data_IF_031848872958
#
_entry.id   IF_031848872958
#
_cell.length_a   1.000
_cell.length_b   1.000
_cell.length_c   1.000
_cell.angle_alpha   90.00
_cell.angle_beta   90.00
_cell.angle_gamma   90.00
#
_symmetry.space_group_name_H-M   'P 1'
#
loop_
_entity.id
_entity.type
_entity.pdbx_description
1 polymer ?
#
# COMPACT_ATOMS: atom_id res chain seq x y z
N UNK A 1 38.59 3.59 -4.90
CA UNK A 1 37.09 2.28 -4.28
C UNK A 1 35.85 3.64 -4.14
N UNK A 2 35.28 3.95 -5.01
CA UNK A 2 33.68 4.93 -5.27
C UNK A 2 32.87 4.07 -4.79
N UNK A 3 32.15 4.27 -4.52
CA UNK A 3 30.54 3.35 -3.81
C UNK A 3 29.59 4.21 -4.86
N UNK A 4 29.73 3.08 -5.93
CA UNK A 4 28.95 2.70 -7.00
C UNK A 4 27.82 2.41 -6.59
N UNK A 5 26.70 4.21 -6.63
CA UNK A 5 25.29 4.33 -5.64
C UNK A 5 24.67 3.75 -7.17
N UNK A 6 24.53 2.08 -7.27
CA UNK A 6 23.60 2.36 -8.03
C UNK A 6 22.26 2.40 -7.89
N UNK A 7 21.76 3.53 -8.66
CA UNK A 7 20.51 4.19 -8.65
C UNK A 7 19.41 2.54 -9.17
N UNK A 8 19.20 1.89 -8.52
CA UNK A 8 18.69 0.81 -8.82
C UNK A 8 16.92 1.43 -10.06
N UNK A 9 17.46 1.28 -11.23
CA UNK A 9 16.24 1.42 -11.97
C UNK A 9 14.93 0.45 -11.77
N UNK A 10 14.22 0.20 -11.45
CA UNK A 10 13.22 -0.42 -11.36
C UNK A 10 12.94 -1.41 -10.37
N UNK A 11 12.82 -1.45 -8.93
CA UNK A 11 13.17 -2.11 -7.83
C UNK A 11 11.25 -2.44 -7.91
N UNK A 12 10.96 -3.91 -8.24
CA UNK A 12 9.90 -4.24 -8.42
C UNK A 12 8.97 -3.98 -7.08
N UNK A 13 8.15 -3.28 -6.48
CA UNK A 13 7.35 -3.03 -5.66
C UNK A 13 6.66 -4.48 -4.79
N UNK A 14 7.48 -4.31 -3.42
CA UNK A 14 7.29 -5.66 -2.59
C UNK A 14 6.09 -5.38 -1.88
N UNK A 15 4.93 -6.06 -0.98
CA UNK A 15 4.28 -6.08 0.15
C UNK A 15 4.34 -5.81 1.57
N UNK A 16 5.59 -4.89 1.82
CA UNK A 16 5.66 -3.98 2.88
C UNK A 16 6.02 -2.69 2.14
N UNK A 17 6.37 -2.57 0.68
CA UNK A 17 5.98 -0.95 0.58
C UNK A 17 4.84 -0.96 -0.06
N UNK A 18 3.75 -1.69 -0.24
CA UNK A 18 2.41 -1.16 -0.63
C UNK A 18 2.12 -0.90 0.99
N UNK A 19 2.46 -1.94 2.12
CA UNK A 19 1.91 -1.41 3.35
C UNK A 19 2.63 0.10 3.60
N UNK A 20 3.88 0.35 3.47
CA UNK A 20 4.37 1.22 3.78
C UNK A 20 4.26 3.07 2.75
N UNK A 21 3.41 2.59 1.66
CA UNK A 21 3.03 3.96 0.80
C UNK A 21 2.07 3.95 1.46
N UNK A 22 1.10 3.42 1.40
CA UNK A 22 -0.11 3.19 2.08
C UNK A 22 -0.30 4.29 4.03
N UNK A 23 0.09 3.68 4.46
CA UNK A 23 0.84 4.02 5.61
C UNK A 23 0.80 5.93 5.24
N UNK A 24 1.98 6.08 4.34
CA UNK A 24 2.25 7.50 4.36
C UNK A 24 1.23 8.38 3.68
N UNK A 25 0.97 7.60 2.80
CA UNK A 25 -0.42 8.57 2.19
C UNK A 25 -1.49 8.81 3.20
N UNK A 26 -1.65 8.06 4.36
CA UNK A 26 -2.64 8.60 5.07
C UNK A 26 -2.30 9.51 5.93
N UNK A 27 -0.93 9.11 6.70
CA UNK A 27 -0.53 10.49 7.88
C UNK A 27 -0.04 11.66 6.94
N UNK A 28 0.43 11.38 5.84
CA UNK A 28 0.37 13.21 4.72
C UNK A 28 -0.58 13.60 4.22
N UNK A 29 -2.03 12.81 4.01
CA UNK A 29 -2.93 13.16 3.11
C UNK A 29 -2.61 13.28 1.66
N UNK A 30 -2.01 12.56 1.70
CA UNK A 30 -1.63 12.04 0.22
C UNK A 30 -0.37 13.12 -0.52
N UNK A 31 0.20 13.66 0.28
CA UNK A 31 1.45 14.62 -0.66
C UNK A 31 2.47 13.80 -0.81
N UNK A 32 2.52 13.32 -2.13
CA UNK A 32 3.34 13.13 -3.21
C UNK A 32 4.62 13.09 -3.05
N UNK A 33 4.87 14.48 -2.74
CA UNK A 33 6.61 14.48 -2.58
C UNK A 33 6.86 14.38 -1.36
N UNK A 34 6.38 14.31 -0.13
CA UNK A 34 6.93 14.19 0.98
C UNK A 34 7.04 12.45 0.76
N UNK A 35 6.01 11.94 0.45
CA UNK A 35 6.07 10.51 0.40
C UNK A 35 6.88 9.94 -0.16
N UNK A 36 7.71 10.74 -1.78
CA UNK A 36 8.44 9.59 -2.36
C UNK A 36 9.56 10.20 -2.13
N UNK A 37 9.78 11.56 -0.80
CA UNK A 37 11.67 11.25 -0.29
C UNK A 37 11.63 10.63 1.01
N UNK A 38 10.28 10.20 1.16
CA UNK A 38 10.54 9.05 2.58
C UNK A 38 10.53 7.69 2.06
N UNK A 39 10.37 7.89 0.62
CA UNK A 39 10.65 5.91 0.20
C UNK A 39 11.73 5.72 -0.81
N UNK A 40 12.19 7.27 -1.11
CA UNK A 40 13.61 7.16 -2.15
C UNK A 40 13.01 6.88 -3.22
N UNK A 41 11.73 7.11 -3.83
CA UNK A 41 11.35 6.53 -5.08
C UNK A 41 11.20 7.85 -5.87
N UNK A 42 10.78 8.22 -7.00
CA UNK A 42 10.53 8.91 -7.37
C UNK A 42 8.93 9.37 -7.24
N UNK A 43 8.94 10.57 -7.57
CA UNK A 43 7.15 11.23 -7.48
C UNK A 43 6.38 10.33 -8.43
N UNK A 44 6.81 10.41 -9.57
CA UNK A 44 5.93 9.87 -11.23
C UNK A 44 5.54 8.28 -10.39
N UNK A 45 6.86 7.53 -10.12
CA UNK A 45 6.43 6.18 -9.61
C UNK A 45 5.29 6.21 -8.24
N UNK A 46 5.53 7.07 -7.10
CA UNK A 46 4.84 7.12 -6.18
C UNK A 46 3.47 7.24 -6.45
N UNK A 47 3.30 8.46 -7.89
CA UNK A 47 1.91 8.91 -8.27
C UNK A 47 1.21 7.73 -9.16
N UNK A 48 1.89 7.28 -10.27
CA UNK A 48 1.26 5.95 -10.97
C UNK A 48 0.48 4.93 -9.67
N UNK A 49 1.90 4.62 -8.59
CA UNK A 49 1.20 3.28 -7.88
C UNK A 49 0.25 4.09 -6.98
N UNK A 50 0.03 5.25 -6.24
CA UNK A 50 -1.02 5.49 -5.81
C UNK A 50 -2.60 5.11 -6.41
N UNK A 51 -2.33 5.99 -7.53
CA UNK A 51 -3.71 5.73 -8.35
C UNK A 51 -3.57 4.18 -9.11
N UNK A 52 -2.78 3.44 -9.40
CA UNK A 52 -3.23 2.11 -9.46
C UNK A 52 -3.99 1.43 -8.11
N UNK A 53 -3.49 1.70 -6.72
CA UNK A 53 -3.67 1.21 -5.09
C UNK A 53 -5.05 1.95 -5.33
N UNK A 54 -5.52 2.90 -6.01
CA UNK A 54 -6.99 3.93 -5.74
C UNK A 54 -6.57 4.82 -4.54
N UNK A 55 -5.73 5.10 -4.24
CA UNK A 55 -5.01 6.10 -3.05
C UNK A 55 -5.92 7.34 -3.38
N UNK A 56 -5.34 7.92 -4.51
CA UNK A 56 -5.52 9.28 -4.93
C UNK A 56 -7.19 9.37 -5.61
N UNK A 57 -8.22 9.08 -5.05
CA UNK A 57 -9.65 9.27 -5.61
C UNK A 57 -10.79 9.58 -4.77
N UNK A 58 -10.84 11.02 -5.31
CA UNK A 58 -11.79 12.11 -3.98
C UNK A 58 -13.29 10.81 -3.66
N UNK A 59 -13.44 11.28 -2.39
CA UNK A 59 -14.33 10.12 -2.27
C UNK A 59 -14.28 8.22 -2.03
N UNK A 60 -13.45 8.40 -2.22
CA UNK A 60 -12.79 6.86 -2.00
C UNK A 60 -12.97 6.62 -0.01
N UNK A 61 -13.52 5.88 0.29
CA UNK A 61 -13.38 5.03 1.69
C UNK A 61 -12.45 4.81 2.58
N UNK A 62 -11.01 5.08 1.80
CA UNK A 62 -10.06 4.29 1.89
C UNK A 62 -9.83 4.26 3.25
N UNK A 63 -9.96 3.55 3.66
CA UNK A 63 -9.09 3.86 5.46
C UNK A 63 -8.14 3.06 5.97
N UNK A 64 -7.40 2.97 7.23
CA UNK A 64 -6.96 1.66 7.80
C UNK A 64 -7.71 1.24 8.80
N UNK A 65 -8.04 -0.17 8.21
CA UNK A 65 -9.04 -1.19 9.51
C UNK A 65 -8.46 -2.05 10.09
N UNK A 66 -9.27 -2.83 11.10
CA UNK A 66 -8.68 -4.10 11.30
C UNK A 66 -9.27 -4.97 10.45
N UNK A 67 -8.51 -5.93 10.18
CA UNK A 67 -8.77 -7.08 9.41
C UNK A 67 -9.76 -8.59 10.23
N UNK A 68 -10.84 -8.42 9.60
CA UNK A 68 -12.05 -9.21 10.03
C UNK A 68 -11.67 -10.91 9.62
N UNK A 69 -10.79 -11.37 9.22
CA UNK A 69 -10.47 -12.53 8.62
C UNK A 69 -9.57 -13.39 10.19
N UNK A 70 -9.52 -12.82 11.27
CA UNK A 70 -9.20 -13.48 12.01
C UNK A 70 -7.49 -13.10 12.55
N UNK A 71 -6.95 -12.65 11.45
CA UNK A 71 -5.51 -12.27 12.14
C UNK A 71 -4.93 -11.04 12.28
N UNK A 72 -6.14 -9.71 12.95
CA UNK A 72 -6.16 -9.34 13.88
C UNK A 72 -5.12 -7.61 13.64
N UNK A 73 -4.53 -8.23 12.65
CA UNK A 73 -3.92 -6.69 11.54
C UNK A 73 -4.69 -5.71 11.25
N UNK A 74 -3.88 -4.26 11.07
CA UNK A 74 -4.64 -3.22 10.84
C UNK A 74 -3.98 -3.14 9.14
N UNK A 75 -4.90 -2.85 7.81
CA UNK A 75 -4.39 -2.76 6.86
C UNK A 75 -5.32 -1.74 6.21
N UNK A 76 -4.75 -1.02 5.14
CA UNK A 76 -5.72 0.13 3.98
C UNK A 76 -6.64 -0.66 3.50
N UNK A 77 -7.72 -0.64 3.60
CA UNK A 77 -8.94 -1.22 3.28
C UNK A 77 -9.84 -0.32 1.90
N UNK A 78 -10.28 -0.25 1.12
CA UNK A 78 -10.52 0.88 -0.32
C UNK A 78 -11.96 1.28 0.04
N UNK A 79 -12.67 0.58 0.65
CA UNK A 79 -14.14 0.42 0.96
C UNK A 79 -14.87 0.01 2.43
N UNK A 80 -16.03 0.17 2.95
CA UNK A 80 -16.36 -0.35 4.39
C UNK A 80 -16.78 -1.59 4.34
N UNK A 81 -16.89 -2.09 3.06
CA UNK A 81 -16.99 -3.43 2.58
C UNK A 81 -15.55 -4.55 2.34
N UNK A 82 -14.91 -4.17 2.09
CA UNK A 82 -13.15 -4.80 2.12
C UNK A 82 -12.71 -4.85 3.13
N UNK A 83 -13.18 -5.50 4.47
CA UNK A 83 -12.60 -5.84 5.52
C UNK A 83 -11.51 -7.19 5.92
N UNK A 84 -11.36 -7.60 4.98
CA UNK A 84 -10.24 -8.95 4.85
C UNK A 84 -9.28 -8.67 4.38
N UNK A 85 -7.96 -8.66 4.74
CA UNK A 85 -6.63 -8.01 4.46
C UNK A 85 -5.93 -8.95 3.29
N UNK A 86 -5.39 -8.59 2.41
CA UNK A 86 -4.45 -8.88 1.13
C UNK A 86 -4.61 -11.07 1.42
N UNK A 87 -3.25 -11.23 2.64
CA UNK A 87 -3.20 -12.49 3.46
C UNK A 87 -4.37 -12.88 3.58
N UNK A 88 -5.15 -12.47 4.48
CA UNK A 88 -6.31 -13.32 4.75
C UNK A 88 -7.04 -13.61 3.71
N UNK A 89 -7.49 -12.63 2.73
CA UNK A 89 -7.83 -13.45 1.46
C UNK A 89 -7.52 -14.36 0.37
N UNK A 90 -6.07 -13.89 0.63
CA UNK A 90 -5.42 -15.32 0.38
C UNK A 90 -5.13 -17.05 1.01
N UNK A 91 -5.66 -16.99 2.10
CA UNK A 91 -5.56 -17.97 2.89
C UNK A 91 -6.97 -18.97 2.62
N UNK A 92 -6.72 -20.25 1.42
CA UNK A 92 -7.19 -21.13 1.07
C UNK A 92 -8.22 -21.96 2.65
N UNK A 93 -7.54 -22.19 4.00
CA UNK A 93 -8.41 -22.26 5.13
C UNK A 93 -9.61 -21.38 6.10
N UNK A 94 -9.87 -20.10 5.20
CA UNK A 94 -10.43 -18.95 5.51
C UNK A 94 -11.81 -19.37 4.56
N UNK A 95 -13.03 -19.11 5.41
CA UNK A 95 -14.12 -19.20 4.62
C UNK A 95 -14.65 -18.19 3.82
N UNK A 96 -14.04 -16.99 3.67
CA UNK A 96 -14.36 -16.15 2.55
C UNK A 96 -12.51 -15.88 1.49
N UNK A 97 -11.64 -16.94 2.05
CA UNK A 97 -10.46 -17.46 1.20
C UNK A 97 -11.00 -18.12 -0.21
N UNK A 98 -11.67 -16.76 -0.84
CA UNK A 98 -12.09 -17.47 -2.61
C UNK A 98 -11.02 -17.77 -3.29
N UNK A 99 -10.53 -18.63 -3.30
CA UNK A 99 -10.20 -19.60 -4.81
C UNK A 99 -8.67 -19.06 -4.89
#
# INVERSE_FOLDING_TARGET
MLPETIAAFGTAWSDAEFDRLTRLYAETGGDIRVIAAAMGRSISSISTKSSIMGLAVEGNDLAMRKCLGGCGRTFMSPDKGVRICPRCKGDPRLPWGVY
#
